data_IF_343962319443
#
_entry.id   IF_343962319443
#
_cell.length_a   1.000
_cell.length_b   1.000
_cell.length_c   1.000
_cell.angle_alpha   90.00
_cell.angle_beta   90.00
_cell.angle_gamma   90.00
#
_symmetry.space_group_name_H-M   'P 1'
#
loop_
_entity.id
_entity.type
_entity.pdbx_description
1 polymer ?
#
# COMPACT_ATOMS: atom_id res chain seq x y z
N UNK A 1 -25.72 -22.28 -5.08
CA UNK A 1 -24.68 -20.88 -4.44
C UNK A 1 -23.56 -21.32 -3.64
N UNK A 2 -22.69 -20.40 -4.39
CA UNK A 2 -21.70 -20.55 -3.96
C UNK A 2 -21.68 -19.76 -2.49
N UNK A 3 -21.27 -19.52 -1.27
CA UNK A 3 -21.72 -19.05 -0.45
C UNK A 3 -20.23 -17.96 -0.12
N UNK A 4 -19.97 -16.67 -0.37
CA UNK A 4 -19.02 -15.70 0.13
C UNK A 4 -18.79 -15.71 1.36
N UNK A 5 -17.82 -16.38 1.93
CA UNK A 5 -17.46 -17.00 3.21
C UNK A 5 -17.50 -15.48 3.95
N UNK A 6 -17.57 -15.02 5.15
CA UNK A 6 -17.56 -13.59 5.28
C UNK A 6 -15.99 -13.49 5.74
N UNK A 7 -15.65 -12.51 4.79
CA UNK A 7 -14.38 -12.00 4.99
C UNK A 7 -14.14 -11.91 6.29
N UNK A 8 -13.08 -12.54 6.91
CA UNK A 8 -12.44 -11.76 8.66
C UNK A 8 -11.83 -10.34 8.68
N UNK A 9 -12.30 -9.47 9.30
CA UNK A 9 -11.89 -8.16 9.30
C UNK A 9 -10.12 -8.28 9.50
N UNK A 10 -9.73 -9.44 9.90
CA UNK A 10 -8.45 -9.61 10.12
C UNK A 10 -7.66 -9.91 9.21
N UNK A 11 -8.45 -10.31 8.12
CA UNK A 11 -7.81 -10.64 6.71
C UNK A 11 -7.37 -9.61 6.00
N UNK A 12 -8.56 -8.56 6.30
CA UNK A 12 -8.63 -7.51 5.41
C UNK A 12 -7.19 -6.15 6.20
N UNK A 13 -7.10 -6.51 7.29
CA UNK A 13 -6.29 -5.85 8.10
C UNK A 13 -4.60 -6.31 7.65
N UNK A 14 -4.47 -7.39 7.84
CA UNK A 14 -3.23 -8.57 7.29
C UNK A 14 -2.87 -7.73 5.76
N UNK A 15 -3.66 -8.27 4.91
CA UNK A 15 -3.60 -7.74 3.36
C UNK A 15 -3.56 -6.09 3.54
N UNK A 16 -3.93 -5.11 3.74
CA UNK A 16 -3.84 -3.40 3.98
C UNK A 16 -2.60 -3.60 4.58
N UNK A 17 -2.13 -3.88 5.37
CA UNK A 17 -0.80 -3.75 6.13
C UNK A 17 0.40 -3.97 5.36
N UNK A 18 0.00 -5.53 5.12
CA UNK A 18 0.93 -5.69 3.54
C UNK A 18 1.29 -4.63 2.71
N UNK A 19 0.11 -4.33 1.85
CA UNK A 19 0.05 -3.32 0.83
C UNK A 19 0.91 -2.09 1.42
N UNK A 20 0.87 -1.36 2.36
CA UNK A 20 1.13 -0.60 3.08
C UNK A 20 2.71 -0.46 2.90
N UNK A 21 2.74 -1.15 3.40
CA UNK A 21 4.67 -1.77 3.76
C UNK A 21 4.93 -1.82 2.27
N UNK A 22 4.54 -2.40 1.28
CA UNK A 22 4.84 -2.65 -0.02
C UNK A 22 5.14 -1.27 -0.87
N UNK A 23 3.78 -0.32 -0.87
CA UNK A 23 3.69 1.01 -0.91
C UNK A 23 4.78 2.04 -0.38
N UNK A 24 5.35 1.22 0.85
CA UNK A 24 6.15 2.37 2.02
C UNK A 24 7.79 1.85 0.61
N UNK A 25 8.09 1.02 0.56
CA UNK A 25 9.61 0.54 0.20
C UNK A 25 9.76 1.09 -1.42
N UNK A 26 8.47 0.85 -2.21
CA UNK A 26 8.47 1.40 -3.28
C UNK A 26 8.56 2.99 -3.65
N UNK A 27 7.80 3.59 -2.46
CA UNK A 27 7.79 5.15 -2.49
C UNK A 27 9.63 5.39 -2.11
N UNK A 28 10.28 5.19 -0.84
CA UNK A 28 11.58 5.27 -0.69
C UNK A 28 12.46 5.00 -1.73
N UNK A 29 12.85 3.83 -2.26
CA UNK A 29 12.56 3.59 -3.87
C UNK A 29 12.89 4.46 -4.81
N UNK A 30 11.89 5.16 -5.48
CA UNK A 30 11.45 6.43 -5.94
C UNK A 30 11.66 7.50 -5.90
N UNK A 31 12.08 7.75 -4.67
CA UNK A 31 12.77 8.85 -4.03
C UNK A 31 13.93 9.04 -3.76
N UNK A 32 14.81 8.25 -4.13
CA UNK A 32 16.21 7.89 -4.02
C UNK A 32 16.85 7.79 -2.86
N UNK A 33 15.89 7.60 -1.59
CA UNK A 33 16.44 7.75 -0.46
C UNK A 33 17.37 6.13 -0.06
N UNK A 34 18.56 6.47 0.32
CA UNK A 34 19.71 5.19 0.14
C UNK A 34 19.32 5.01 2.04
N UNK A 35 19.94 6.59 3.05
CA UNK A 35 19.88 6.35 4.35
C UNK A 35 18.59 7.10 4.69
N UNK A 36 17.57 6.65 5.90
CA UNK A 36 16.41 7.61 5.78
C UNK A 36 16.58 8.47 7.00
N UNK A 37 17.80 8.16 7.61
CA UNK A 37 18.31 9.06 9.15
C UNK A 37 19.07 10.29 8.73
N UNK A 38 19.20 10.63 7.20
CA UNK A 38 19.85 11.46 6.58
C UNK A 38 18.80 12.55 5.63
N UNK A 39 17.47 11.76 5.28
CA UNK A 39 16.57 12.07 5.02
C UNK A 39 16.10 13.54 5.02
N UNK A 40 16.48 14.53 4.09
CA UNK A 40 15.24 15.98 4.12
C UNK A 40 13.77 15.91 4.46
N UNK A 41 13.29 16.80 5.11
CA UNK A 41 12.02 17.16 5.64
C UNK A 41 11.32 16.68 4.20
N UNK A 42 11.19 17.55 3.05
CA UNK A 42 10.91 17.50 1.30
C UNK A 42 10.90 16.21 1.20
N UNK A 43 11.94 15.26 0.89
CA UNK A 43 11.91 14.12 1.08
C UNK A 43 11.34 12.74 1.81
N UNK A 44 11.10 13.01 2.74
CA UNK A 44 10.38 12.52 3.66
C UNK A 44 8.48 12.78 3.09
N UNK A 45 8.21 14.01 3.20
CA UNK A 45 7.03 14.37 2.28
C UNK A 45 6.76 13.81 1.42
N UNK A 46 7.66 13.63 0.02
CA UNK A 46 7.69 12.79 -1.38
C UNK A 46 7.66 11.76 -1.02
N UNK A 47 8.20 11.10 0.05
CA UNK A 47 7.73 9.20 0.45
C UNK A 47 6.49 9.24 0.66
N UNK A 48 6.09 10.35 1.66
CA UNK A 48 4.84 9.58 2.72
C UNK A 48 3.32 9.96 1.81
N UNK A 49 3.60 10.73 0.64
CA UNK A 49 2.50 11.13 -0.37
C UNK A 49 2.39 10.26 -1.39
N UNK A 50 3.92 9.53 -1.98
CA UNK A 50 4.21 8.77 -2.74
C UNK A 50 3.41 6.83 -2.10
N UNK A 51 3.87 6.94 -0.87
CA UNK A 51 2.94 5.67 -0.58
C UNK A 51 1.59 5.62 -0.24
N UNK A 52 1.13 6.71 -0.13
CA UNK A 52 -0.44 7.12 0.27
C UNK A 52 -1.10 6.58 -1.75
N UNK A 53 -0.35 7.65 -2.39
CA UNK A 53 -1.10 7.16 -3.60
C UNK A 53 -0.53 5.58 -4.15
N UNK A 54 0.51 5.45 -4.29
CA UNK A 54 0.58 3.53 -4.50
C UNK A 54 -0.51 2.92 -3.68
N UNK A 55 -0.56 2.74 -2.27
CA UNK A 55 -1.30 2.30 -1.43
C UNK A 55 -2.83 2.09 -1.92
N UNK A 56 -3.39 3.42 -2.43
CA UNK A 56 -4.41 3.90 -3.31
C UNK A 56 -4.75 2.95 -4.11
N UNK A 57 -4.02 3.29 -5.26
CA UNK A 57 -3.45 2.38 -6.58
C UNK A 57 -3.96 0.76 -6.40
N UNK A 58 -3.08 -0.31 -5.40
CA UNK A 58 -2.60 -1.20 -5.27
C UNK A 58 -4.03 -1.88 -4.62
N UNK A 59 -5.14 -1.07 -3.39
CA UNK A 59 -6.19 -1.41 -3.04
C UNK A 59 -7.53 -1.16 -4.19
N UNK A 60 -7.55 -0.41 -4.80
CA UNK A 60 -8.56 -0.23 -6.00
C UNK A 60 -8.54 -1.04 -6.95
N UNK A 61 -6.78 -1.87 -7.16
CA UNK A 61 -6.82 -3.14 -8.46
C UNK A 61 -7.21 -4.38 -7.82
N UNK A 62 -7.02 -4.40 -6.47
CA UNK A 62 -7.18 -5.30 -5.72
C UNK A 62 -9.17 -5.17 -5.80
N UNK A 63 -9.69 -4.49 -5.31
CA UNK A 63 -11.44 -4.25 -5.50
C UNK A 63 -11.71 -4.65 -6.99
N UNK A 64 -10.89 -4.06 -7.64
CA UNK A 64 -11.78 -4.20 -9.48
C UNK A 64 -11.12 -5.62 -9.76
N UNK A 65 -10.66 -6.30 -9.28
CA UNK A 65 -10.39 -7.32 -9.72
C UNK A 65 -11.36 -8.63 -9.08
N UNK A 66 -12.18 -8.21 -7.61
CA UNK A 66 -13.10 -9.08 -6.89
C UNK A 66 -14.34 -8.34 -7.66
N UNK A 67 -14.37 -8.00 -8.30
CA UNK A 67 -16.14 -7.23 -9.59
C UNK A 67 -16.00 -8.04 -10.48
N UNK A 68 -14.72 -8.72 -11.48
CA UNK A 68 -14.67 -9.75 -12.29
C UNK A 68 -14.76 -11.06 -12.21
N UNK A 69 -14.44 -11.71 -11.14
CA UNK A 69 -15.04 -13.14 -10.49
C UNK A 69 -16.05 -13.27 -10.18
#
# INVERSE_FOLDING_TARGET
>A
MMIKEPVHPDDIINECSYLWDKAYKNAVHSVGITDWSVATFDQKKRVDITQCVLFKAYVSRLNAKEVKE
#
